data_IF_274724261473
#
_entry.id   IF_274724261473
#
_cell.length_a   1.000
_cell.length_b   1.000
_cell.length_c   1.000
_cell.angle_alpha   90.00
_cell.angle_beta   90.00
_cell.angle_gamma   90.00
#
_symmetry.space_group_name_H-M   'P 1'
#
loop_
_entity.id
_entity.type
_entity.pdbx_description
1 polymer ?
#
# COMPACT_ATOMS: atom_id res chain seq x y z
N UNK A 1 56.02 -30.42 -16.63
CA UNK A 1 55.61 -29.18 -15.93
C UNK A 1 55.19 -28.25 -16.62
N UNK A 2 53.94 -28.86 -17.52
CA UNK A 2 53.26 -27.71 -18.71
C UNK A 2 51.81 -27.35 -18.15
N UNK A 3 50.87 -28.08 -16.94
CA UNK A 3 49.44 -27.92 -17.14
C UNK A 3 48.14 -27.75 -15.32
N UNK A 4 49.42 -26.64 -15.01
CA UNK A 4 48.45 -25.95 -13.29
C UNK A 4 48.27 -24.75 -13.57
N UNK A 5 48.44 -24.27 -14.57
CA UNK A 5 48.32 -22.62 -15.05
C UNK A 5 46.96 -22.12 -15.68
N UNK A 6 46.50 -23.39 -15.92
CA UNK A 6 44.86 -22.92 -16.67
C UNK A 6 43.40 -23.37 -15.56
N UNK A 7 43.73 -23.52 -14.82
CA UNK A 7 42.63 -23.81 -13.55
C UNK A 7 42.48 -22.43 -13.04
N UNK A 8 43.44 -21.95 -12.70
CA UNK A 8 43.20 -20.59 -11.85
C UNK A 8 42.16 -19.18 -12.37
N UNK A 9 42.25 -19.52 -13.63
CA UNK A 9 41.82 -18.02 -14.63
C UNK A 9 40.56 -18.65 -15.07
N UNK A 10 40.25 -19.64 -14.58
CA UNK A 10 38.13 -19.59 -14.68
C UNK A 10 37.32 -18.75 -13.35
N UNK A 11 38.43 -19.43 -12.42
CA UNK A 11 37.51 -19.13 -11.61
C UNK A 11 36.98 -18.01 -10.44
N UNK A 12 37.56 -16.99 -11.38
CA UNK A 12 37.21 -15.59 -11.06
C UNK A 12 36.28 -14.70 -11.55
N UNK A 13 35.89 -15.07 -13.16
CA UNK A 13 34.90 -14.56 -13.76
C UNK A 13 33.37 -14.77 -13.06
N UNK A 14 33.23 -15.70 -12.06
CA UNK A 14 31.41 -16.01 -11.69
C UNK A 14 31.23 -15.19 -10.71
N UNK A 15 32.11 -13.90 -9.88
CA UNK A 15 31.46 -13.10 -8.65
C UNK A 15 30.93 -11.91 -8.95
N UNK A 16 30.35 -11.15 -10.31
CA UNK A 16 30.08 -9.49 -10.22
C UNK A 16 28.85 -10.18 -11.52
N UNK A 17 28.14 -10.65 -11.38
CA UNK A 17 26.28 -10.57 -11.00
C UNK A 17 25.74 -10.48 -9.79
N UNK A 18 25.96 -9.39 -9.06
CA UNK A 18 24.92 -8.81 -7.98
C UNK A 18 23.87 -8.50 -8.77
N UNK A 19 22.98 -8.89 -8.68
CA UNK A 19 21.91 -8.33 -9.43
C UNK A 19 21.35 -7.50 -8.49
N UNK A 20 21.56 -5.83 -9.45
CA UNK A 20 20.82 -4.72 -9.00
C UNK A 20 19.19 -5.55 -8.88
N UNK A 21 18.61 -5.61 -7.72
CA UNK A 21 17.60 -5.87 -7.07
C UNK A 21 16.80 -4.14 -7.69
N UNK A 22 15.43 -4.19 -8.35
CA UNK A 22 15.04 -3.25 -8.83
C UNK A 22 14.76 -2.33 -7.63
N UNK A 23 14.82 -0.73 -7.67
CA UNK A 23 14.84 -0.45 -6.02
C UNK A 23 13.29 -0.15 -5.84
N UNK A 24 12.36 -1.13 -4.96
CA UNK A 24 10.99 -1.14 -4.29
C UNK A 24 10.55 0.19 -4.37
N UNK A 25 9.62 0.95 -5.06
CA UNK A 25 8.64 2.24 -4.63
C UNK A 25 8.71 2.23 -3.00
N UNK A 26 8.60 3.54 -2.69
CA UNK A 26 8.56 4.03 -1.63
C UNK A 26 6.57 4.38 -1.32
N UNK A 27 5.62 3.87 -0.49
CA UNK A 27 4.85 4.94 -0.03
C UNK A 27 5.30 6.41 0.57
N UNK A 28 4.47 7.44 -0.13
CA UNK A 28 4.72 8.74 0.14
C UNK A 28 4.19 9.55 0.92
N UNK A 29 2.93 8.77 1.46
CA UNK A 29 1.69 8.83 2.13
C UNK A 29 0.36 10.13 1.61
N UNK A 30 -0.95 9.96 2.27
CA UNK A 30 -2.05 9.93 1.56
C UNK A 30 -1.81 11.59 1.66
N UNK A 31 -1.17 12.53 2.65
CA UNK A 31 -1.66 13.95 2.31
C UNK A 31 -0.65 14.43 1.09
N UNK A 32 0.12 13.74 0.84
CA UNK A 32 0.83 13.78 -0.89
C UNK A 32 -0.10 13.73 -1.79
N UNK A 33 -1.33 12.87 -1.70
CA UNK A 33 -1.97 12.86 -2.98
C UNK A 33 -3.05 13.68 -2.73
N UNK A 34 -3.34 14.19 -1.15
CA UNK A 34 -4.05 15.49 -0.85
C UNK A 34 -3.80 16.90 -1.62
N UNK A 35 -2.56 16.50 -1.65
CA UNK A 35 -1.99 18.03 -2.30
C UNK A 35 -3.14 18.64 -3.90
N UNK A 36 -3.56 17.52 -4.25
CA UNK A 36 -4.15 17.73 -5.98
C UNK A 36 -5.69 17.03 -5.72
N UNK A 37 -5.56 16.24 -4.91
CA UNK A 37 -6.70 15.29 -4.74
C UNK A 37 -7.98 15.66 -3.97
N UNK A 38 -7.88 17.12 -3.12
CA UNK A 38 -8.75 17.76 -2.52
C UNK A 38 -9.64 18.38 -3.45
N UNK A 39 -9.17 18.76 -4.57
CA UNK A 39 -9.86 20.12 -5.45
C UNK A 39 -10.94 18.83 -6.09
N UNK A 40 -12.02 20.02 -6.33
CA UNK A 40 -12.93 19.50 -7.11
C UNK A 40 -13.19 18.79 -8.52
N UNK A 41 -11.89 19.81 -9.31
CA UNK A 41 -11.22 19.54 -10.62
C UNK A 41 -10.60 18.38 -10.35
N UNK A 42 -9.92 17.59 -9.98
CA UNK A 42 -9.90 16.59 -9.40
C UNK A 42 -10.15 15.47 -8.88
N UNK A 43 -11.77 15.63 -8.62
CA UNK A 43 -12.61 14.12 -8.04
C UNK A 43 -12.36 14.03 -6.75
N UNK A 44 -11.99 15.30 -6.01
CA UNK A 44 -12.15 14.74 -4.05
C UNK A 44 -11.49 13.82 -3.88
N UNK A 45 -11.15 12.85 -4.22
CA UNK A 45 -11.04 11.15 -4.04
C UNK A 45 -10.35 11.85 -2.52
N UNK A 46 -9.33 12.56 -1.81
CA UNK A 46 -8.78 12.81 -0.76
C UNK A 46 -9.70 13.08 0.08
N UNK A 47 -10.95 13.65 -0.14
CA UNK A 47 -12.28 13.88 1.04
C UNK A 47 -13.09 13.00 0.90
N UNK A 48 -13.35 12.10 -0.08
CA UNK A 48 -13.91 10.63 0.10
C UNK A 48 -13.52 9.70 0.94
N UNK A 49 -11.93 9.86 1.00
CA UNK A 49 -10.86 8.86 1.94
C UNK A 49 -10.81 9.43 3.06
N UNK A 50 -11.38 10.43 3.56
CA UNK A 50 -10.55 10.88 4.80
C UNK A 50 -11.96 10.92 5.11
N UNK A 51 -13.25 10.49 4.89
CA UNK A 51 -14.25 10.29 5.33
C UNK A 51 -14.65 8.85 6.01
N UNK A 52 -13.91 7.80 5.25
CA UNK A 52 -14.75 6.50 4.86
C UNK A 52 -13.49 5.90 6.03
N UNK A 53 -13.78 4.02 6.96
CA UNK A 53 -13.89 3.89 7.88
C UNK A 53 -11.71 3.35 7.34
N UNK A 54 -11.73 3.46 6.09
CA UNK A 54 -10.20 3.20 6.10
C UNK A 54 -8.83 4.14 6.54
N UNK A 55 -9.49 5.39 6.55
CA UNK A 55 -8.65 6.20 7.03
C UNK A 55 -8.26 6.42 8.49
N UNK A 56 -9.12 5.74 9.33
CA UNK A 56 -9.52 5.45 10.47
C UNK A 56 -8.74 3.92 10.93
N UNK A 57 -8.39 3.26 10.45
CA UNK A 57 -8.43 1.74 10.33
C UNK A 57 -7.31 1.71 11.36
N UNK A 58 -6.28 2.49 11.50
CA UNK A 58 -5.01 2.51 12.32
C UNK A 58 -5.63 3.31 13.76
N UNK A 59 -6.90 3.97 14.32
CA UNK A 59 -7.34 4.53 15.10
C UNK A 59 -8.02 3.12 15.62
N UNK A 60 -8.78 2.08 15.12
CA UNK A 60 -9.28 1.49 15.94
C UNK A 60 -8.58 0.38 16.62
N UNK A 61 -7.28 0.40 15.99
CA UNK A 61 -6.54 -0.54 16.89
C UNK A 61 -6.37 0.04 18.64
N UNK A 62 -6.38 1.48 18.86
CA UNK A 62 -6.30 2.10 19.74
C UNK A 62 -7.51 1.14 21.27
N UNK A 63 -8.80 1.03 20.60
CA UNK A 63 -10.05 1.00 21.10
C UNK A 63 -9.59 -0.62 22.01
N UNK A 64 -10.22 0.22 23.10
CA UNK A 64 -10.65 -1.30 23.99
C UNK A 64 -10.60 -3.06 23.69
N UNK A 65 -11.18 -2.65 22.32
CA UNK A 65 -12.23 -3.76 22.01
C UNK A 65 -10.66 -4.72 20.96
N UNK A 66 -10.07 -3.73 20.72
CA UNK A 66 -8.99 -4.00 19.75
C UNK A 66 -8.03 -5.30 20.66
N UNK A 67 -7.53 -4.44 21.80
CA UNK A 67 -6.91 -4.81 22.76
C UNK A 67 -7.36 -6.12 23.71
N UNK A 68 -8.32 -6.13 23.82
CA UNK A 68 -9.11 -7.65 24.01
C UNK A 68 -8.77 -8.63 23.41
N UNK A 69 -9.03 -7.91 21.68
CA UNK A 69 -8.96 -9.36 20.38
C UNK A 69 -7.27 -9.69 20.61
N UNK A 70 -6.17 -8.43 21.02
CA UNK A 70 -5.09 -8.71 20.85
C UNK A 70 -4.62 -10.05 21.71
N UNK A 71 -4.97 -9.74 23.42
CA UNK A 71 -4.92 -10.61 24.21
C UNK A 71 -5.35 -11.80 24.37
N UNK A 72 -6.68 -11.88 23.48
CA UNK A 72 -7.13 -13.41 23.00
C UNK A 72 -6.69 -13.86 22.19
N UNK A 73 -6.09 -13.61 21.14
CA UNK A 73 -4.49 -13.98 19.82
C UNK A 73 -3.36 -14.38 20.69
N UNK A 74 -3.46 -13.86 21.99
CA UNK A 74 -1.69 -14.07 22.80
C UNK A 74 -0.87 -13.21 22.05
N UNK A 75 -1.26 -11.71 21.38
CA UNK A 75 -0.08 -11.15 21.00
C UNK A 75 0.66 -11.09 22.02
N UNK A 76 2.36 -10.38 21.88
CA UNK A 76 2.82 -9.54 22.98
C UNK A 76 2.72 -8.36 23.18
N UNK A 77 2.43 -7.61 21.71
CA UNK A 77 2.14 -6.55 21.66
C UNK A 77 0.65 -5.76 21.77
N UNK A 78 0.95 -3.87 22.15
CA UNK A 78 -0.69 -3.76 21.73
C UNK A 78 -1.00 -3.58 20.37
N UNK A 79 -2.75 -3.86 20.23
CA UNK A 79 -3.04 -3.97 19.12
C UNK A 79 -2.51 -2.76 17.87
N UNK A 80 -2.47 -1.81 18.37
CA UNK A 80 -1.73 -0.80 17.31
C UNK A 80 -0.26 -1.01 16.89
N UNK A 81 0.78 -1.77 17.60
CA UNK A 81 1.84 -2.26 17.49
C UNK A 81 1.96 -3.58 17.13
N UNK A 82 1.04 -4.37 16.67
CA UNK A 82 1.04 -6.25 16.41
C UNK A 82 1.06 -5.98 14.94
N UNK A 83 2.33 -6.46 14.49
CA UNK A 83 2.31 -7.10 12.72
C UNK A 83 1.23 -7.44 12.14
N UNK A 84 0.17 -8.26 13.28
CA UNK A 84 -0.81 -8.92 12.66
C UNK A 84 -1.88 -7.84 12.85
N UNK A 85 -1.90 -7.14 13.33
CA UNK A 85 -2.96 -6.15 13.21
C UNK A 85 -2.95 -5.07 11.89
N UNK A 86 -1.50 -4.47 11.99
CA UNK A 86 -0.78 -3.53 11.15
C UNK A 86 -1.08 -4.16 9.92
N UNK A 87 -0.90 -5.26 9.30
CA UNK A 87 -0.98 -5.87 8.01
C UNK A 87 -2.30 -5.38 7.59
N UNK A 88 -3.43 -5.03 8.06
CA UNK A 88 -4.79 -4.29 7.41
C UNK A 88 -5.64 -3.56 7.80
N UNK A 89 -4.53 -2.86 8.90
CA UNK A 89 -4.86 -1.28 9.61
C UNK A 89 -4.19 -0.79 8.84
N UNK A 90 -3.26 -0.27 8.39
CA UNK A 90 -1.73 0.38 7.89
C UNK A 90 -1.53 0.47 6.54
N UNK A 91 -1.62 0.87 5.44
CA UNK A 91 -0.80 0.98 4.41
C UNK A 91 0.00 0.60 4.71
N UNK A 92 0.34 -0.54 3.65
CA UNK A 92 2.25 -1.39 3.76
C UNK A 92 2.84 -2.23 4.63
N UNK A 93 1.24 -2.30 5.44
CA UNK A 93 1.19 -3.49 6.59
C UNK A 93 2.07 -2.94 8.45
N UNK A 94 2.18 -1.38 8.03
CA UNK A 94 2.62 -0.84 9.26
C UNK A 94 4.36 -1.32 9.51
N UNK A 95 4.93 -2.10 8.62
CA UNK A 95 6.55 -1.91 8.92
C UNK A 95 6.77 -2.37 7.98
N UNK A 96 6.55 -1.19 6.95
CA UNK A 96 7.01 -0.64 5.61
C UNK A 96 8.39 0.28 6.18
N UNK A 97 9.68 -0.80 5.66
CA UNK A 97 10.66 -0.24 5.40
C UNK A 97 10.85 1.19 4.41
N UNK A 98 10.30 0.77 3.51
CA UNK A 98 10.26 1.78 2.26
C UNK A 98 9.03 2.84 2.20
N UNK A 99 9.56 3.34 3.15
CA UNK A 99 8.69 4.74 3.23
C UNK A 99 9.48 6.29 3.00
N UNK A 100 8.81 7.02 2.59
CA UNK A 100 9.38 8.41 2.76
C UNK A 100 8.87 9.11 3.87
N UNK A 101 9.24 10.74 3.85
CA UNK A 101 8.89 11.38 5.01
C UNK A 101 7.88 11.57 5.56
N UNK A 102 6.98 12.30 4.06
CA UNK A 102 5.65 12.34 4.33
C UNK A 102 4.88 11.20 4.64
N UNK A 103 5.04 9.68 4.95
CA UNK A 103 4.25 8.84 4.82
C UNK A 103 4.13 8.52 6.79
N UNK A 104 2.92 8.75 6.95
CA UNK A 104 2.51 7.97 8.30
C UNK A 104 1.42 7.26 8.67
N UNK A 105 1.67 6.54 8.94
CA UNK A 105 1.05 4.92 10.02
C UNK A 105 -0.27 5.26 10.77
N UNK A 106 -0.59 6.52 11.00
CA UNK A 106 -1.87 7.20 11.49
C UNK A 106 -3.30 7.36 10.28
N UNK A 107 -2.67 7.29 9.32
CA UNK A 107 -2.93 7.82 7.84
C UNK A 107 -4.12 6.45 7.59
N UNK A 108 -4.15 5.28 8.33
CA UNK A 108 -4.42 3.94 8.07
C UNK A 108 -4.22 3.42 7.11
N UNK A 109 -5.18 2.69 6.43
CA UNK A 109 -5.70 2.45 5.05
C UNK A 109 -5.95 3.28 3.99
N UNK A 110 -4.24 4.22 3.61
CA UNK A 110 -4.67 5.39 2.97
C UNK A 110 -4.55 4.75 0.77
N UNK A 111 -4.69 5.61 -0.11
CA UNK A 111 -4.54 5.79 -1.52
C UNK A 111 -3.93 4.31 -2.00
N UNK A 112 -2.65 4.41 -1.33
CA UNK A 112 -1.06 3.92 -1.59
C UNK A 112 -1.63 2.37 -1.40
N UNK A 113 -2.37 1.85 -0.74
CA UNK A 113 -2.77 0.40 -0.10
C UNK A 113 -3.62 -0.42 -1.42
N UNK A 114 -4.54 0.72 -2.45
CA UNK A 114 -5.23 0.30 -3.44
C UNK A 114 -4.56 0.72 -4.54
N UNK A 115 -3.69 1.94 -4.60
CA UNK A 115 -3.28 2.36 -5.95
C UNK A 115 -1.76 2.26 -6.32
N UNK A 116 -0.80 1.46 -5.36
CA UNK A 116 0.58 1.09 -4.78
C UNK A 116 1.35 2.47 -4.33
N UNK A 117 2.77 1.95 -3.99
CA UNK A 117 3.37 2.91 -3.48
C UNK A 117 4.08 3.54 -4.74
N UNK A 118 3.65 5.38 -4.39
CA UNK A 118 3.41 6.29 -5.52
C UNK A 118 4.61 6.93 -5.82
N UNK A 119 6.14 6.45 -4.83
CA UNK A 119 7.36 7.62 -4.90
C UNK A 119 8.02 7.42 -6.46
N UNK A 120 7.57 6.35 -8.25
CA UNK A 120 8.12 6.53 -8.85
C UNK A 120 7.10 6.97 -9.65
N UNK A 121 5.61 6.96 -9.32
CA UNK A 121 4.74 7.46 -10.57
C UNK A 121 4.07 8.62 -9.78
N UNK A 122 4.50 9.32 -8.77
CA UNK A 122 3.21 10.74 -8.52
C UNK A 122 4.20 11.54 -9.44
N UNK A 123 4.86 11.54 -10.01
CA UNK A 123 5.07 13.20 -11.05
C UNK A 123 4.35 12.47 -12.28
N UNK A 124 4.47 11.19 -12.75
CA UNK A 124 4.67 11.03 -14.30
C UNK A 124 2.92 10.80 -13.87
N UNK A 125 2.37 10.41 -12.80
CA UNK A 125 0.93 10.51 -12.65
C UNK A 125 0.59 12.10 -12.72
N UNK A 126 0.86 13.17 -12.04
CA UNK A 126 0.39 14.33 -12.36
C UNK A 126 0.82 15.10 -13.58
N UNK A 127 1.41 14.95 -14.46
CA UNK A 127 1.28 15.02 -16.07
C UNK A 127 0.48 14.50 -16.79
N UNK A 128 -0.23 13.44 -16.73
CA UNK A 128 -1.27 12.96 -17.14
C UNK A 128 -0.62 11.87 -18.08
N UNK A 129 0.19 11.08 -17.96
CA UNK A 129 1.33 10.04 -18.02
C UNK A 129 0.69 9.05 -17.75
N UNK A 130 -0.15 8.28 -18.02
CA UNK A 130 -1.22 6.87 -17.59
C UNK A 130 -0.76 5.99 -18.23
N UNK A 131 -0.21 5.69 -18.91
CA UNK A 131 1.16 4.65 -19.25
C UNK A 131 1.98 4.10 -18.55
N UNK A 132 2.85 6.00 -18.50
CA UNK A 132 4.32 5.29 -17.68
C UNK A 132 4.15 5.46 -16.05
N UNK A 133 2.80 5.78 -15.72
CA UNK A 133 2.08 5.48 -14.30
C UNK A 133 1.91 4.36 -14.18
N UNK A 134 1.51 3.38 -15.29
CA UNK A 134 1.14 2.26 -14.49
C UNK A 134 2.72 1.39 -14.90
N UNK A 135 3.20 1.53 -15.63
CA UNK A 135 4.37 0.91 -15.92
C UNK A 135 5.33 1.44 -14.80
N UNK A 136 5.21 2.48 -14.15
CA UNK A 136 5.75 2.49 -12.86
C UNK A 136 5.17 1.90 -11.13
N UNK A 137 4.28 1.06 -11.57
CA UNK A 137 3.56 0.43 -10.33
C UNK A 137 2.19 1.20 -10.05
N UNK A 138 1.42 1.77 -10.86
CA UNK A 138 0.32 2.62 -10.62
C UNK A 138 -0.68 1.85 -10.86
N UNK A 139 -1.57 1.56 -9.99
CA UNK A 139 -2.83 0.65 -9.82
C UNK A 139 -3.75 1.07 -10.09
N UNK A 140 -5.10 1.14 -10.90
CA UNK A 140 -6.25 1.46 -10.80
C UNK A 140 -7.20 0.37 -10.87
N UNK A 141 -7.86 0.75 -9.40
CA UNK A 141 -8.57 -0.85 -9.00
C UNK A 141 -10.13 -0.63 -9.81
N UNK A 142 -10.60 -1.88 -9.41
CA UNK A 142 -11.68 -2.08 -10.36
C UNK A 142 -13.15 -2.62 -9.88
N UNK A 143 -14.27 -1.76 -9.68
CA UNK A 143 -15.41 -2.50 -8.89
C UNK A 143 -15.56 -3.98 -9.34
N UNK A 144 -15.35 -4.65 -10.34
CA UNK A 144 -15.25 -6.19 -10.49
C UNK A 144 -13.74 -7.13 -9.93
N UNK A 145 -12.99 -6.37 -9.32
CA UNK A 145 -11.59 -6.89 -8.54
C UNK A 145 -11.85 -7.17 -7.10
N UNK A 146 -12.02 -7.89 -6.69
CA UNK A 146 -11.72 -8.28 -5.17
C UNK A 146 -10.79 -8.39 -4.93
N UNK A 147 -9.92 -9.31 -5.34
CA UNK A 147 -8.52 -10.12 -4.92
C UNK A 147 -7.74 -8.74 -3.89
N UNK A 148 -7.82 -7.54 -4.57
CA UNK A 148 -7.32 -6.54 -4.14
C UNK A 148 -7.26 -6.09 -2.43
N UNK A 149 -8.83 -6.18 -1.80
CA UNK A 149 -9.56 -6.32 -0.85
C UNK A 149 -9.11 -7.44 0.08
N UNK A 150 -9.70 -8.64 -0.53
CA UNK A 150 -9.38 -9.51 0.27
C UNK A 150 -8.13 -10.07 1.34
N UNK A 151 -7.16 -9.55 0.89
CA UNK A 151 -6.18 -9.85 1.90
C UNK A 151 -6.05 -9.38 3.05
N UNK A 152 -7.14 -8.06 3.27
CA UNK A 152 -7.43 -7.42 4.92
C UNK A 152 -9.24 -7.98 5.07
N UNK A 153 -9.88 -8.13 4.04
CA UNK A 153 -11.31 -8.74 4.32
C UNK A 153 -11.51 -9.94 4.66
N UNK A 154 -11.25 -10.67 4.95
CA UNK A 154 -11.30 -11.77 5.63
C UNK A 154 -11.56 -12.55 6.77
N UNK A 155 -11.68 -13.75 6.87
CA UNK A 155 -12.29 -14.45 8.37
C UNK A 155 -10.97 -14.35 9.80
N UNK A 156 -9.45 -14.06 8.92
CA UNK A 156 -8.67 -13.83 10.01
C UNK A 156 -9.59 -12.26 10.56
N UNK A 157 -10.02 -11.50 10.38
CA UNK A 157 -10.46 -10.45 11.07
C UNK A 157 -11.36 -10.92 12.09
N UNK A 158 -11.54 -10.63 13.28
CA UNK A 158 -12.45 -11.21 14.47
C UNK A 158 -13.67 -10.45 14.20
N UNK A 159 -13.98 -9.77 13.19
CA UNK A 159 -15.18 -8.38 12.96
C UNK A 159 -15.51 -9.04 11.93
N UNK A 160 -15.02 -9.90 10.96
CA UNK A 160 -15.57 -10.34 9.82
C UNK A 160 -16.92 -11.23 10.01
N UNK A 161 -17.75 -10.24 8.99
CA UNK A 161 -19.03 -10.83 8.55
C UNK A 161 -19.37 -10.92 7.14
N UNK A 162 -18.27 -11.51 6.86
CA UNK A 162 -18.80 -11.16 5.22
C UNK A 162 -18.18 -9.89 4.28
N UNK A 163 -17.86 -10.42 2.94
CA UNK A 163 -17.61 -9.37 1.83
C UNK A 163 -17.96 -9.39 0.82
N UNK A 164 -19.06 -8.16 0.69
CA UNK A 164 -19.66 -8.03 -0.71
C UNK A 164 -19.09 -7.26 -1.26
N UNK A 165 -18.36 -7.05 -2.55
CA UNK A 165 -17.92 -6.38 -3.11
C UNK A 165 -18.40 -4.88 -3.81
N UNK A 166 -19.92 -5.51 -3.94
CA UNK A 166 -20.49 -4.06 -4.52
C UNK A 166 -21.02 -2.92 -3.29
N UNK A 167 -21.32 -3.50 -2.64
CA UNK A 167 -22.07 -2.56 -1.31
C UNK A 167 -20.51 -2.17 -1.03
N UNK A 168 -19.47 -2.82 -0.55
CA UNK A 168 -18.45 -1.97 0.07
C UNK A 168 -17.64 -1.14 -0.95
N UNK A 169 -17.38 -1.15 -2.00
CA UNK A 169 -17.33 -0.57 -3.62
C UNK A 169 -18.19 0.92 -3.42
N UNK A 170 -18.87 1.19 -3.26
CA UNK A 170 -20.23 2.25 -2.81
C UNK A 170 -19.51 2.88 -1.82
N UNK A 171 -18.90 2.64 -0.81
CA UNK A 171 -18.64 3.28 0.03
C UNK A 171 -17.20 3.77 -0.12
N UNK A 172 -16.42 3.86 -0.99
CA UNK A 172 -14.72 4.14 -1.15
C UNK A 172 -14.29 4.53 -2.34
N UNK A 173 -16.06 4.51 -3.30
CA UNK A 173 -15.51 4.89 -4.94
C UNK A 173 -15.78 6.16 -5.44
N UNK A 174 -14.79 6.48 -5.76
CA UNK A 174 -14.38 8.07 -6.31
C UNK A 174 -13.91 8.15 -7.94
N UNK A 175 -13.92 9.05 -8.49
CA UNK A 175 -14.05 9.16 -9.48
C UNK A 175 -12.69 10.54 -9.81
N UNK A 176 -11.99 10.25 -11.14
CA UNK A 176 -10.95 11.17 -11.33
C UNK A 176 -11.52 12.58 -11.75
N UNK A 177 -10.66 13.33 -12.43
CA UNK A 177 -11.04 14.76 -12.89
C UNK A 177 -12.27 13.98 -13.66
N UNK A 178 -13.16 15.39 -13.83
CA UNK A 178 -14.47 15.18 -15.05
C UNK A 178 -13.54 15.38 -16.17
N UNK A 179 -14.53 14.61 -17.13
CA UNK A 179 -14.14 14.70 -18.71
C UNK A 179 -13.67 16.18 -19.26
N UNK A 180 -13.15 16.33 -19.48
CA UNK A 180 -12.72 17.92 -20.17
C UNK A 180 -13.51 18.03 -21.06
N UNK A 181 -14.29 18.92 -20.99
CA UNK A 181 -15.52 18.85 -22.26
C UNK A 181 -14.62 19.64 -23.66
#
# INVERSE_FOLDING_TARGET
>A
MRTTRSLFALLVAFLFVAGMAPAQNKFVGAKTCGMCHKAKDKGEAFVVWEKSAHAKAYETLKTKQAEEFAKKKGLKKPAAESPECLKCHVTGGGAATNVEAGFKKEEGVSCEACHGAASAFKMTHSKGDKEKSKAAGMILPSKTDAKMCEPCHNSESPTFKGFKMSEMWAKIEHHGPPAKK
#
